data_IF_739241403003
#
_entry.id   IF_739241403003
#
_cell.length_a   1.000
_cell.length_b   1.000
_cell.length_c   1.000
_cell.angle_alpha   90.00
_cell.angle_beta   90.00
_cell.angle_gamma   90.00
#
_symmetry.space_group_name_H-M   'P 1'
#
loop_
_entity.id
_entity.type
_entity.pdbx_description
1 polymer ?
#
# COMPACT_ATOMS: atom_id res chain seq x y z
N UNK A 1 3.08 -26.96 -21.90
CA UNK A 1 2.71 -26.26 -20.35
C UNK A 1 3.74 -25.23 -20.24
N UNK A 2 3.63 -24.27 -20.09
CA UNK A 2 4.00 -23.11 -19.87
C UNK A 2 4.64 -23.36 -18.06
N UNK A 3 5.92 -23.76 -17.60
CA UNK A 3 5.71 -23.75 -16.06
C UNK A 3 5.19 -22.67 -15.50
N UNK A 4 4.07 -22.75 -14.63
CA UNK A 4 4.15 -21.20 -13.74
C UNK A 4 4.76 -21.00 -13.10
N UNK A 5 5.46 -20.35 -13.02
CA UNK A 5 6.54 -19.63 -12.29
C UNK A 5 6.23 -19.27 -10.76
N UNK A 6 6.76 -19.58 -9.99
CA UNK A 6 6.05 -19.61 -8.25
C UNK A 6 6.60 -18.03 -8.29
N UNK A 7 5.06 -17.58 -8.05
CA UNK A 7 5.10 -16.16 -7.78
C UNK A 7 6.58 -15.61 -7.03
N UNK A 8 7.43 -14.57 -7.32
CA UNK A 8 8.07 -13.85 -6.23
C UNK A 8 7.67 -13.83 -4.47
N UNK A 9 8.63 -14.07 -3.44
CA UNK A 9 8.20 -13.67 -2.58
C UNK A 9 7.74 -12.10 -2.38
N UNK A 10 6.96 -11.86 -1.56
CA UNK A 10 6.70 -10.54 -1.72
C UNK A 10 6.82 -10.06 0.06
N UNK A 11 7.19 -8.89 0.15
CA UNK A 11 6.54 -7.79 1.33
C UNK A 11 5.45 -7.49 1.27
N UNK A 12 4.75 -7.12 2.19
CA UNK A 12 3.49 -5.94 1.72
C UNK A 12 3.47 -4.96 3.14
N UNK A 13 2.98 -3.30 2.85
CA UNK A 13 3.04 -2.56 3.34
C UNK A 13 1.52 -1.73 3.41
N UNK A 14 1.24 -1.41 4.48
CA UNK A 14 -0.35 -1.04 4.63
C UNK A 14 0.05 0.73 5.35
N UNK A 15 -0.16 1.55 4.44
CA UNK A 15 -0.46 2.69 4.79
C UNK A 15 -1.32 3.50 5.54
N UNK A 16 -1.28 3.32 6.48
CA UNK A 16 -1.67 3.67 7.71
C UNK A 16 -1.39 5.16 8.22
N UNK A 17 -0.45 6.19 7.63
CA UNK A 17 0.17 7.33 7.98
C UNK A 17 -1.08 8.41 7.17
N UNK A 18 -1.12 9.29 8.00
CA UNK A 18 -2.30 10.44 7.58
C UNK A 18 -2.36 11.15 8.21
N UNK A 19 -3.09 12.63 8.29
CA UNK A 19 -3.46 13.47 9.56
C UNK A 19 -4.76 13.29 9.92
N UNK A 20 -5.65 12.30 9.02
CA UNK A 20 -7.04 12.23 9.05
C UNK A 20 -8.06 13.49 8.78
N UNK A 21 -7.49 14.43 8.41
CA UNK A 21 -7.91 15.63 8.72
C UNK A 21 -9.58 15.71 8.46
N UNK A 22 -9.65 14.74 7.03
CA UNK A 22 -11.02 14.71 6.55
C UNK A 22 -12.26 14.02 7.38
N UNK A 23 -11.70 13.46 8.36
CA UNK A 23 -12.20 12.53 9.12
C UNK A 23 -12.09 12.88 10.89
N UNK A 24 -12.08 14.17 10.36
CA UNK A 24 -11.95 14.79 12.76
C UNK A 24 -10.58 14.50 12.81
N UNK A 25 -9.55 13.95 12.43
CA UNK A 25 -8.27 13.85 13.04
C UNK A 25 -8.95 12.12 13.30
N UNK A 26 -9.58 11.67 13.18
CA UNK A 26 -9.39 9.91 13.29
C UNK A 26 -8.44 9.06 12.70
N UNK A 27 -7.98 8.36 13.36
CA UNK A 27 -6.63 7.25 12.56
C UNK A 27 -7.87 6.61 11.70
N UNK A 28 -7.49 6.55 10.25
CA UNK A 28 -8.65 6.19 9.44
C UNK A 28 -8.65 4.50 9.44
N UNK A 29 -7.07 3.62 9.83
CA UNK A 29 -6.74 2.31 9.74
C UNK A 29 -7.50 1.71 10.69
N UNK A 30 -7.78 2.40 12.13
CA UNK A 30 -8.46 2.33 13.32
C UNK A 30 -9.96 2.62 13.34
N UNK A 31 -10.64 3.24 12.31
CA UNK A 31 -11.72 3.35 11.75
C UNK A 31 -12.36 2.51 11.71
N UNK A 32 -13.96 1.82 12.18
CA UNK A 32 -14.57 0.85 12.07
C UNK A 32 -15.81 0.60 11.09
N UNK A 33 -15.54 -0.35 10.39
CA UNK A 33 -16.73 -0.38 9.17
C UNK A 33 -16.62 -1.96 9.35
N UNK A 34 -18.40 -2.14 9.66
CA UNK A 34 -18.66 -3.29 9.51
C UNK A 34 -18.65 -3.74 11.10
N UNK A 35 -18.35 -3.09 12.30
CA UNK A 35 -18.11 -3.51 13.43
C UNK A 35 -16.26 -3.90 13.57
N UNK A 36 -15.85 -3.84 12.51
CA UNK A 36 -14.44 -4.13 13.28
C UNK A 36 -13.06 -3.00 12.41
N UNK A 37 -12.13 -3.16 12.64
CA UNK A 37 -11.28 -1.84 12.37
C UNK A 37 -11.15 -2.07 11.28
N UNK A 38 -10.93 -1.05 9.91
CA UNK A 38 -10.43 -1.19 8.48
C UNK A 38 -9.20 -2.35 8.14
N UNK A 39 -8.27 -1.71 9.58
CA UNK A 39 -6.77 -2.34 9.14
C UNK A 39 -6.94 -4.08 9.44
N UNK A 40 -8.25 -4.97 10.00
CA UNK A 40 -8.24 -5.97 10.64
C UNK A 40 -8.78 -6.72 9.02
N UNK A 41 -9.84 -6.12 8.73
CA UNK A 41 -10.08 -6.66 7.33
C UNK A 41 -8.48 -6.78 6.51
N UNK A 42 -7.86 -5.89 6.12
CA UNK A 42 -7.16 -5.79 5.38
C UNK A 42 -5.79 -7.04 6.12
N UNK A 43 -5.19 -6.86 7.09
CA UNK A 43 -4.39 -8.00 7.58
C UNK A 43 -4.67 -9.51 7.37
N UNK A 44 -6.38 -9.56 7.26
CA UNK A 44 -7.24 -10.97 7.34
C UNK A 44 -6.84 -11.79 5.70
N UNK A 45 -6.66 -10.09 5.13
CA UNK A 45 -6.54 -10.66 3.39
C UNK A 45 -5.05 -11.29 3.07
N UNK A 46 -4.18 -10.20 3.67
CA UNK A 46 -2.78 -9.81 3.30
C UNK A 46 -1.73 -11.07 4.19
N UNK A 47 -2.15 -11.46 5.42
CA UNK A 47 -1.64 -12.05 6.10
C UNK A 47 -1.17 -13.62 5.71
N UNK A 48 -2.29 -13.72 5.07
CA UNK A 48 -2.16 -15.95 4.49
C UNK A 48 -0.51 -15.38 3.75
N UNK A 49 -1.01 -14.62 2.90
CA UNK A 49 -0.15 -14.30 1.59
C UNK A 49 1.28 -14.01 1.73
N UNK A 50 1.86 -13.41 2.55
CA UNK A 50 3.09 -13.15 3.10
C UNK A 50 3.61 -13.58 4.45
N UNK A 51 4.95 -13.35 4.67
CA UNK A 51 5.51 -13.32 6.09
C UNK A 51 6.13 -12.14 6.26
N UNK A 52 5.73 -11.46 5.82
CA UNK A 52 6.48 -10.03 5.69
C UNK A 52 5.45 -8.93 5.74
N UNK A 53 4.95 -8.55 6.67
CA UNK A 53 3.70 -7.93 6.58
C UNK A 53 4.11 -6.38 8.06
N UNK A 54 4.15 -4.92 7.09
CA UNK A 54 4.60 -4.08 7.77
C UNK A 54 3.73 -3.06 7.51
N UNK A 55 3.51 -2.16 8.64
CA UNK A 55 2.85 -1.32 8.50
C UNK A 55 2.86 0.63 8.87
N UNK A 56 2.95 1.40 7.92
CA UNK A 56 3.59 2.31 7.99
C UNK A 56 2.13 3.38 8.82
N UNK A 57 3.19 3.66 10.00
CA UNK A 57 2.55 4.57 10.85
C UNK A 57 3.05 5.42 11.80
N UNK A 58 2.43 6.65 12.05
CA UNK A 58 3.43 8.03 12.79
C UNK A 58 2.40 7.72 14.11
N UNK A 59 1.34 7.17 14.40
CA UNK A 59 0.70 7.24 15.78
C UNK A 59 -0.37 5.95 15.94
N UNK A 60 -0.48 5.84 17.11
CA UNK A 60 -1.11 4.35 17.53
C UNK A 60 -0.49 3.01 17.15
N UNK A 61 1.05 2.87 17.53
CA UNK A 61 1.65 2.33 17.00
C UNK A 61 1.30 0.78 17.96
N UNK A 62 0.99 0.92 19.16
CA UNK A 62 0.18 -0.17 19.86
C UNK A 62 -1.01 -0.49 19.41
N UNK A 63 -1.69 -0.07 19.12
CA UNK A 63 -2.96 -0.42 18.38
C UNK A 63 -2.37 -1.35 16.89
N UNK A 64 -1.87 -0.83 16.14
CA UNK A 64 -0.80 -1.32 14.85
C UNK A 64 -0.10 -2.61 15.07
N UNK A 65 0.58 -2.57 16.24
CA UNK A 65 1.21 -4.12 16.58
C UNK A 65 1.02 -4.96 16.28
N UNK A 66 -0.39 -5.45 16.91
CA UNK A 66 -0.80 -6.64 16.34
C UNK A 66 -1.22 -7.32 14.99
N UNK A 67 -1.04 -6.09 14.37
CA UNK A 67 -1.13 -6.48 12.79
C UNK A 67 -0.48 -6.68 12.16
N UNK A 68 0.43 -6.76 12.33
CA UNK A 68 2.15 -6.32 11.42
C UNK A 68 3.64 -7.28 12.34
N UNK A 69 4.23 -7.43 11.55
CA UNK A 69 5.60 -7.96 11.97
C UNK A 69 6.17 -6.58 12.60
N UNK A 70 6.39 -5.71 11.24
CA UNK A 70 7.19 -4.64 11.84
C UNK A 70 6.47 -3.12 11.60
N UNK A 71 6.86 -2.31 12.31
CA UNK A 71 5.63 -1.02 12.01
C UNK A 71 7.31 0.08 11.65
N UNK A 72 6.70 0.79 11.14
CA UNK A 72 7.38 1.60 10.45
C UNK A 72 6.71 3.44 10.67
N UNK A 73 7.51 4.04 10.75
CA UNK A 73 7.26 5.41 10.52
C UNK A 73 8.15 6.52 9.14
N UNK A 74 7.23 7.65 8.90
CA UNK A 74 8.51 8.32 8.25
C UNK A 74 9.07 9.36 9.33
N UNK A 75 10.46 9.53 9.15
CA UNK A 75 10.83 10.86 10.05
C UNK A 75 10.44 11.94 9.65
N UNK A 76 9.40 12.26 9.91
CA UNK A 76 9.34 13.75 9.13
C UNK A 76 8.12 14.19 9.91
N UNK A 77 8.12 15.43 10.87
CA UNK A 77 6.66 16.15 11.39
C UNK A 77 5.68 16.30 10.35
N UNK A 78 6.18 16.84 9.56
CA UNK A 78 5.62 17.76 8.48
C UNK A 78 4.42 16.82 7.20
N UNK A 79 4.07 14.84 7.65
CA UNK A 79 3.29 14.13 6.92
C UNK A 79 3.60 14.58 5.36
N UNK A 80 4.64 14.48 4.83
CA UNK A 80 4.97 14.50 3.16
C UNK A 80 4.39 13.45 2.32
N UNK A 81 3.16 12.77 2.89
CA UNK A 81 2.34 12.11 1.75
C UNK A 81 2.70 10.75 2.20
N UNK A 82 2.18 9.18 1.28
CA UNK A 82 2.22 7.99 1.35
C UNK A 82 3.74 8.05 0.55
N UNK A 83 4.67 8.11 -0.32
CA UNK A 83 5.63 8.12 -0.67
C UNK A 83 6.90 7.69 0.68
N UNK A 84 6.77 8.60 1.65
CA UNK A 84 7.57 8.50 2.98
C UNK A 84 7.27 7.33 3.74
N UNK A 85 6.11 7.02 3.51
CA UNK A 85 5.38 5.53 4.19
C UNK A 85 6.22 4.27 3.66
N UNK A 86 6.29 4.46 2.01
CA UNK A 86 6.69 2.90 1.13
C UNK A 86 8.16 3.42 1.00
N UNK A 87 8.99 4.69 1.12
CA UNK A 87 10.28 4.79 1.64
C UNK A 87 10.89 3.88 2.77
N UNK A 88 10.15 3.90 3.93
CA UNK A 88 10.47 3.79 4.73
C UNK A 88 10.53 1.83 5.05
N UNK A 89 8.96 1.53 4.56
CA UNK A 89 9.10 0.10 3.92
C UNK A 89 9.99 -0.14 3.07
N UNK A 90 10.11 0.38 2.16
CA UNK A 90 11.20 -0.29 1.31
C UNK A 90 13.03 -0.57 1.76
N UNK A 91 12.78 0.10 2.95
CA UNK A 91 14.09 0.20 3.46
C UNK A 91 14.44 -1.14 4.70
N UNK A 92 12.97 -1.73 4.88
CA UNK A 92 13.04 -2.76 6.22
C UNK A 92 12.69 -4.00 5.07
N UNK A 93 12.00 -4.36 4.22
CA UNK A 93 11.60 -5.33 3.58
C UNK A 93 12.35 -6.31 3.35
N UNK A 94 12.21 -7.85 3.41
CA UNK A 94 12.58 -8.52 3.16
C UNK A 94 12.97 -8.91 1.97
N UNK A 95 11.72 -8.72 1.17
CA UNK A 95 11.45 -9.68 -0.47
C UNK A 95 11.58 -8.77 -1.00
N UNK A 96 11.91 -9.27 -2.25
CA UNK A 96 12.87 -8.54 -3.61
C UNK A 96 11.47 -8.00 -3.98
N UNK A 97 9.97 -7.59 -3.94
CA UNK A 97 8.78 -7.30 -4.17
C UNK A 97 8.08 -6.67 -2.77
N UNK A 98 7.72 -5.60 -3.11
CA UNK A 98 6.54 -4.93 -1.93
C UNK A 98 5.56 -4.50 -2.53
N UNK A 99 4.20 -4.99 -2.05
CA UNK A 99 2.94 -4.67 -2.20
C UNK A 99 2.70 -3.53 -1.36
N UNK A 100 2.06 -2.75 -1.92
CA UNK A 100 1.41 -1.54 -1.40
C UNK A 100 0.17 -1.30 -1.24
N UNK A 101 -0.68 -1.15 -0.01
CA UNK A 101 -1.89 -1.00 0.10
C UNK A 101 -2.34 0.26 1.13
N UNK A 102 -3.32 1.22 0.73
CA UNK A 102 -3.80 1.76 1.79
C UNK A 102 -4.92 1.34 2.92
N UNK A 103 -4.64 1.72 4.27
CA UNK A 103 -5.55 1.21 5.40
C UNK A 103 -6.80 1.24 5.50
N UNK A 104 -7.58 2.08 4.26
CA UNK A 104 -8.94 2.65 4.33
C UNK A 104 -9.57 2.03 3.00
N UNK A 105 -9.01 1.10 2.45
CA UNK A 105 -9.71 0.63 1.39
C UNK A 105 -10.31 -1.30 1.74
N UNK A 106 -10.71 -1.30 2.55
CA UNK A 106 -11.40 -2.76 3.56
C UNK A 106 -11.98 -3.81 2.41
N UNK A 107 -12.00 -3.19 1.26
CA UNK A 107 -12.93 -4.43 -0.10
C UNK A 107 -11.78 -4.86 -0.39
N UNK A 108 -10.35 -4.78 -0.32
CA UNK A 108 -9.63 -5.33 -1.27
C UNK A 108 -9.01 -6.76 -0.98
N UNK A 109 -9.45 -7.76 -1.68
CA UNK A 109 -9.37 -9.16 -1.80
C UNK A 109 -8.39 -9.84 -2.49
N UNK A 110 -8.02 -11.22 -2.20
CA UNK A 110 -6.90 -11.96 -2.60
C UNK A 110 -6.51 -11.86 -4.12
N UNK A 111 -7.44 -11.83 -4.91
CA UNK A 111 -7.55 -11.92 -6.31
C UNK A 111 -6.96 -10.60 -7.28
N UNK A 112 -7.46 -9.71 -6.06
CA UNK A 112 -6.73 -8.19 -6.54
C UNK A 112 -5.37 -8.38 -6.10
N UNK A 113 -4.53 -8.96 -5.48
CA UNK A 113 -3.41 -8.85 -4.78
C UNK A 113 -2.63 -9.65 -5.54
N UNK A 114 -2.94 -10.74 -6.17
CA UNK A 114 -2.61 -11.88 -7.07
C UNK A 114 -2.45 -11.55 -8.19
N UNK A 115 -3.72 -10.39 -9.04
CA UNK A 115 -3.04 -9.92 -10.08
C UNK A 115 -2.04 -8.82 -10.30
N UNK A 116 -1.85 -7.96 -9.25
CA UNK A 116 -0.70 -7.48 -9.47
C UNK A 116 -0.05 -7.95 -9.14
N UNK A 117 0.05 -8.82 -8.20
CA UNK A 117 1.75 -9.53 -8.30
C UNK A 117 1.98 -10.66 -9.66
N UNK A 118 0.80 -11.11 -10.41
CA UNK A 118 1.03 -11.89 -11.24
C UNK A 118 1.77 -10.66 -12.82
N UNK A 119 1.83 -9.58 -12.48
CA UNK A 119 2.17 -8.43 -13.39
C UNK A 119 3.25 -7.82 -13.15
N UNK A 120 4.13 -8.20 -11.50
CA UNK A 120 5.22 -8.05 -11.00
C UNK A 120 6.65 -8.63 -11.64
N UNK A 121 7.34 -8.03 -12.57
CA UNK A 121 8.51 -8.66 -12.96
C UNK A 121 9.70 -7.78 -12.85
N UNK A 122 10.43 -7.35 -13.92
CA UNK A 122 10.93 -6.04 -13.89
C UNK A 122 10.83 -4.59 -13.78
N UNK A 123 9.89 -4.31 -13.54
CA UNK A 123 8.88 -3.31 -13.19
C UNK A 123 7.68 -2.84 -11.91
N UNK A 124 7.68 -1.82 -11.97
CA UNK A 124 6.50 -1.86 -10.85
C UNK A 124 5.05 -2.08 -11.38
N UNK A 125 4.13 -2.09 -11.27
CA UNK A 125 2.83 -2.48 -11.39
C UNK A 125 1.78 -1.55 -10.40
N UNK A 126 0.86 -0.83 -11.23
CA UNK A 126 -0.01 0.25 -10.45
C UNK A 126 -1.95 -0.79 -10.66
N UNK A 127 -2.46 -0.50 -10.58
CA UNK A 127 -3.91 -0.51 -10.76
C UNK A 127 -4.30 0.74 -11.14
N UNK A 128 -4.76 0.47 -12.29
CA UNK A 128 -5.47 1.44 -13.22
C UNK A 128 -7.25 1.42 -13.23
N UNK A 129 -8.12 2.49 -13.01
CA UNK A 129 -9.12 2.43 -13.38
C UNK A 129 -9.76 4.37 -13.89
N UNK A 130 -10.80 3.76 -14.92
CA UNK A 130 -10.75 5.01 -16.09
C UNK A 130 -9.99 5.56 -16.56
N UNK A 131 -8.48 4.79 -16.88
CA UNK A 131 -7.21 5.54 -17.20
C UNK A 131 -6.74 6.27 -15.94
N UNK A 132 -7.02 6.46 -15.22
CA UNK A 132 -6.56 7.39 -13.61
C UNK A 132 -5.56 6.10 -13.36
N UNK A 133 -4.35 6.35 -12.88
CA UNK A 133 -3.65 5.38 -11.86
C UNK A 133 -3.95 5.27 -10.28
N UNK A 134 -3.87 4.49 -10.03
CA UNK A 134 -4.55 4.20 -8.51
C UNK A 134 -2.88 3.96 -7.26
N UNK A 135 -1.45 5.03 -7.21
CA UNK A 135 -0.58 4.27 -7.00
C UNK A 135 -0.61 3.61 -5.42
N UNK A 136 -1.41 3.58 -4.60
CA UNK A 136 -1.19 3.26 -3.31
C UNK A 136 -1.80 1.64 -3.36
N UNK A 137 -2.07 1.37 -5.23
CA UNK A 137 -2.54 -0.07 -5.18
C UNK A 137 -1.61 -0.71 -6.04
N UNK A 138 -0.16 -1.07 -5.77
CA UNK A 138 0.92 -0.99 -6.37
C UNK A 138 2.04 -2.33 -5.75
N UNK A 139 2.70 -2.82 -6.99
CA UNK A 139 3.53 -3.64 -6.06
C UNK A 139 4.88 -3.15 -7.03
N UNK A 140 6.13 -2.72 -6.09
CA UNK A 140 7.13 -1.87 -6.06
C UNK A 140 8.19 -2.78 -6.18
N UNK A 141 9.10 -3.00 -7.26
CA UNK A 141 10.66 -3.82 -7.02
C UNK A 141 11.27 -3.50 -5.96
N UNK A 142 12.00 -4.02 -4.77
CA UNK A 142 12.58 -3.85 -3.65
C UNK A 142 13.87 -2.91 -4.41
N UNK A 143 14.57 -3.27 -5.64
CA UNK A 143 15.36 -2.65 -5.96
C UNK A 143 15.45 -1.03 -6.39
N UNK A 144 14.35 -0.65 -6.66
CA UNK A 144 14.30 1.00 -6.64
C UNK A 144 14.40 1.96 -5.64
N UNK A 145 14.79 0.85 -4.57
CA UNK A 145 15.22 2.05 -3.15
C UNK A 145 16.39 3.03 -3.64
N UNK A 146 17.28 2.74 -4.26
CA UNK A 146 18.09 3.13 -4.97
C UNK A 146 17.52 4.89 -5.55
N UNK A 147 17.23 4.30 -6.12
CA UNK A 147 16.48 5.94 -7.35
C UNK A 147 15.21 6.23 -6.18
N UNK A 148 13.98 5.53 -5.62
CA UNK A 148 13.75 6.83 -4.74
C UNK A 148 14.21 7.57 -3.71
N UNK A 149 15.41 7.04 -2.94
CA UNK A 149 16.16 7.95 -2.50
C UNK A 149 16.98 9.01 -2.63
N UNK A 150 17.46 8.76 -4.32
CA UNK A 150 17.53 10.04 -5.27
C UNK A 150 16.82 10.75 -5.54
N UNK A 151 15.34 10.38 -5.64
CA UNK A 151 14.18 11.10 -6.04
C UNK A 151 13.73 11.60 -5.04
N UNK A 152 13.77 11.25 -3.23
CA UNK A 152 13.65 11.78 -2.59
C UNK A 152 14.19 13.06 -2.24
N UNK A 153 15.98 12.93 -2.10
CA UNK A 153 16.84 13.99 -1.85
C UNK A 153 16.14 14.85 -2.94
N UNK A 154 16.11 14.89 -3.80
CA UNK A 154 15.66 15.73 -4.99
C UNK A 154 14.40 16.92 -5.09
N UNK A 155 13.50 16.24 -3.87
CA UNK A 155 12.58 16.92 -3.41
C UNK A 155 11.06 16.13 -3.93
N UNK A 156 11.68 15.51 -4.73
CA UNK A 156 10.01 14.77 -4.90
C UNK A 156 9.43 13.48 -4.09
N UNK A 157 8.11 13.97 -3.82
CA UNK A 157 6.80 13.53 -2.61
C UNK A 157 5.78 12.84 -3.76
N UNK A 158 5.62 12.94 -4.83
CA UNK A 158 4.41 12.24 -5.64
C UNK A 158 4.87 10.52 -6.10
N UNK A 159 4.00 9.65 -5.53
CA UNK A 159 4.04 8.45 -5.36
C UNK A 159 4.01 8.16 -6.73
N UNK A 160 2.78 8.49 -7.65
CA UNK A 160 2.70 8.73 -9.22
C UNK A 160 3.59 8.66 -9.95
N UNK A 161 4.51 10.19 -9.43
CA UNK A 161 5.03 10.45 -10.22
C UNK A 161 6.64 10.08 -10.52
N UNK A 162 6.84 9.48 -9.13
CA UNK A 162 8.25 8.53 -9.12
C UNK A 162 7.87 6.95 -9.61
N UNK A 163 6.77 6.45 -9.65
CA UNK A 163 6.36 5.02 -10.03
C UNK A 163 6.14 5.48 -12.09
N UNK A 164 5.38 6.26 -12.55
CA UNK A 164 5.55 6.55 -13.40
C UNK A 164 6.88 6.35 -14.52
N UNK A 165 7.95 7.22 -14.15
CA UNK A 165 9.09 7.55 -14.16
C UNK A 165 9.66 5.84 -14.76
N UNK A 166 9.16 4.93 -13.78
CA UNK A 166 10.02 3.57 -13.96
C UNK A 166 8.94 2.77 -14.89
N UNK A 167 8.14 3.57 -15.80
CA UNK A 167 6.96 2.62 -16.70
C UNK A 167 6.15 1.56 -16.34
N UNK A 168 5.20 1.70 -15.46
CA UNK A 168 4.49 0.71 -14.29
C UNK A 168 4.32 -0.25 -15.05
N UNK A 169 3.63 -0.96 -15.07
CA UNK A 169 2.75 -1.91 -15.58
C UNK A 169 1.25 -1.44 -15.14
N UNK A 170 0.33 -1.40 -16.17
CA UNK A 170 -1.21 -1.54 -15.46
C UNK A 170 -2.08 -2.62 -15.52
N UNK A 171 -2.39 -2.85 -13.97
CA UNK A 171 -3.38 -3.93 -13.70
C UNK A 171 -4.89 -2.45 -13.78
N UNK A 172 -5.26 -2.88 -15.51
CA UNK A 172 -7.01 -2.55 -15.63
C UNK A 172 -7.84 -2.69 -14.86
N UNK A 173 -8.63 -2.01 -14.03
CA UNK A 173 -9.88 -2.15 -13.26
C UNK A 173 -11.21 -2.12 -13.95
N UNK A 174 -12.28 -2.41 -13.95
CA UNK A 174 -13.56 -1.97 -14.22
C UNK A 174 -13.85 -0.51 -13.45
N UNK A 175 -14.77 0.32 -14.23
CA UNK A 175 -15.07 2.02 -13.30
C UNK A 175 -15.59 1.68 -11.79
N UNK A 176 -16.20 0.61 -11.97
CA UNK A 176 -17.13 0.11 -10.49
C UNK A 176 -16.46 -0.91 -9.22
N UNK A 177 -14.81 -0.94 -10.01
CA UNK A 177 -14.58 -1.47 -8.83
C UNK A 177 -14.52 -1.12 -7.29
N UNK A 178 -15.05 -1.55 -6.60
CA UNK A 178 -15.18 -1.48 -5.28
C UNK A 178 -13.87 -1.57 -4.00
N UNK A 179 -13.12 -2.78 -5.04
CA UNK A 179 -12.04 -3.05 -4.04
C UNK A 179 -11.06 -1.41 -4.06
N UNK A 180 -10.80 -1.09 -5.22
CA UNK A 180 -10.28 0.34 -5.30
C UNK A 180 -10.80 1.35 -4.29
N UNK A 181 -11.73 1.20 -3.55
CA UNK A 181 -12.45 2.29 -3.36
C UNK A 181 -11.86 3.07 -1.76
N UNK A 182 -11.51 3.46 -1.46
CA UNK A 182 -11.05 4.23 -0.71
C UNK A 182 -12.32 4.76 0.63
N UNK A 183 -12.67 4.36 1.91
CA UNK A 183 -13.95 4.83 3.17
C UNK A 183 -13.34 6.27 3.60
N UNK A 184 -13.15 6.88 2.93
CA UNK A 184 -13.11 8.39 3.12
C UNK A 184 -13.87 9.47 3.96
N UNK A 185 -14.83 8.93 4.26
CA UNK A 185 -16.29 9.84 4.82
C UNK A 185 -16.84 9.03 5.46
N UNK A 186 -17.65 9.61 6.84
CA UNK A 186 -18.36 9.04 7.70
C UNK A 186 -19.89 8.11 7.31
N UNK A 187 -20.51 9.20 5.63
CA UNK A 187 -20.95 8.41 5.17
C UNK A 187 -20.70 6.87 4.48
N UNK A 188 -19.65 6.67 4.29
CA UNK A 188 -19.28 5.50 3.53
C UNK A 188 -19.08 4.33 4.45
N UNK A 189 -18.93 4.27 5.91
CA UNK A 189 -18.61 3.52 7.33
C UNK A 189 -20.29 3.15 7.59
N UNK A 190 -21.25 3.62 7.12
CA UNK A 190 -22.47 2.48 6.94
C UNK A 190 -22.90 1.80 8.35
#
# INVERSE_FOLDING_TARGET
MPATATPLPFSAVLLAGGRGQRMGGLDKGLVHWQARPMIAWLHEVVRPLTDDLIISCNRNQEAYAAYADRLVGDDSADYPGPLAGIRAALQVARHPLLLVLPCDAPRIDRTLIESLLALAEDRPVMAQRDGYWEPLFAVIPRRLLPSLEEAWQAGERSTQRWLRAHQPAALVCESDDLRLSNLNSPDLLG
#
